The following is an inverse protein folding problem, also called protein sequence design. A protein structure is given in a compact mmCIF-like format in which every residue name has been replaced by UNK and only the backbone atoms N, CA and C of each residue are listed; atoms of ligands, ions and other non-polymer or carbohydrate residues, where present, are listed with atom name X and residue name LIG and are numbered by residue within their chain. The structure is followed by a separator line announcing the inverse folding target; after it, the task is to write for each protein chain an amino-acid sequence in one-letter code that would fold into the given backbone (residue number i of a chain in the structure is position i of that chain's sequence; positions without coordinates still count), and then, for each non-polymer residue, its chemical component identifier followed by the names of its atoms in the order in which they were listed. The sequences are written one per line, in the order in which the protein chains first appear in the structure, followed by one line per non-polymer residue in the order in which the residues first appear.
data_IF_687925130153
#
_entry.id   IF_687925130153
#
_cell.length_a   1.000
_cell.length_b   1.000
_cell.length_c   1.000
_cell.angle_alpha   90.00
_cell.angle_beta   90.00
_cell.angle_gamma   90.00
#
_symmetry.space_group_name_H-M   'P 1'
#
loop_
_entity.id
_entity.type
_entity.pdbx_description
1 polymer ?
#
# COMPACT_ATOMS: atom_id res chain seq x y z
N UNK A 1 -1.67 17.98 -0.33
CA UNK A 1 -1.64 17.24 0.46
C UNK A 1 -2.74 16.14 -0.40
N UNK A 2 -2.33 14.77 -0.53
CA UNK A 2 -3.07 14.20 -0.37
C UNK A 2 -3.28 12.71 0.40
N UNK A 3 -4.47 12.33 0.52
CA UNK A 3 -4.94 11.62 1.49
C UNK A 3 -6.57 10.21 0.68
N UNK A 4 -5.72 8.71 0.77
CA UNK A 4 -6.92 7.94 0.36
C UNK A 4 -8.13 8.15 1.52
N UNK A 5 -9.57 7.68 0.85
CA UNK A 5 -10.35 7.36 2.36
C UNK A 5 -11.43 6.27 1.16
N UNK A 6 -12.13 5.86 1.97
CA UNK A 6 -12.80 4.74 1.48
C UNK A 6 -14.16 5.08 2.05
N UNK A 7 -14.96 5.50 0.58
CA UNK A 7 -16.36 5.50 1.29
C UNK A 7 -17.16 4.58 1.13
N UNK A 8 -17.76 3.91 2.08
CA UNK A 8 -19.10 2.92 2.19
C UNK A 8 -20.33 3.29 1.29
N UNK A 9 -20.76 2.71 0.27
CA UNK A 9 -22.14 2.72 -0.65
C UNK A 9 -22.84 1.42 -0.57
N UNK A 10 -23.75 1.38 -0.87
CA UNK A 10 -25.32 0.58 -1.18
C UNK A 10 -25.66 0.02 -2.41
N UNK A 11 -25.67 -0.72 -3.35
CA UNK A 11 -26.38 -1.07 -4.45
C UNK A 11 -26.84 -2.01 -4.60
N UNK A 12 -27.56 -2.69 -5.75
CA UNK A 12 -28.19 -3.71 -6.20
C UNK A 12 -27.89 -5.08 -5.67
N UNK A 13 -26.67 -5.10 -5.69
CA UNK A 13 -25.72 -6.28 -5.23
C UNK A 13 -25.03 -6.37 -4.12
N UNK A 14 -25.29 -5.75 -3.01
CA UNK A 14 -24.97 -5.33 -1.59
C UNK A 14 -24.12 -4.19 -1.00
N UNK A 15 -23.37 -3.97 -0.31
CA UNK A 15 -22.28 -2.92 0.35
C UNK A 15 -21.30 -2.79 -0.12
N UNK A 16 -20.25 -1.79 -0.69
CA UNK A 16 -19.03 -1.72 -1.24
C UNK A 16 -18.59 -0.49 -1.17
N UNK A 17 -17.42 -0.55 -0.60
CA UNK A 17 -16.21 0.11 -0.31
C UNK A 17 -15.91 1.27 -1.94
N UNK A 18 -15.64 2.54 -1.99
CA UNK A 18 -15.12 3.22 -3.50
C UNK A 18 -13.86 3.68 -2.70
N UNK A 19 -12.67 4.02 -3.29
CA UNK A 19 -11.96 3.97 -3.56
C UNK A 19 -12.06 5.68 -3.50
N UNK A 20 -11.56 6.51 -2.85
CA UNK A 20 -11.33 8.19 -2.83
C UNK A 20 -10.58 8.68 -2.68
N UNK A 21 -10.34 9.71 -3.63
CA UNK A 21 -8.63 10.60 -3.94
C UNK A 21 -9.50 11.68 -2.57
N UNK A 22 -8.47 12.56 -1.91
CA UNK A 22 -8.97 13.76 -1.25
C UNK A 22 -7.19 14.16 -1.33
N UNK A 23 -7.36 15.29 -2.40
CA UNK A 23 -5.86 16.07 -2.45
C UNK A 23 -6.50 17.57 -2.42
N UNK A 24 -5.26 18.24 -1.49
CA UNK A 24 -5.63 19.52 -1.33
C UNK A 24 -3.72 20.09 -1.67
N UNK A 25 -4.48 21.76 -2.36
CA UNK A 25 -3.62 22.34 -3.15
C UNK A 25 -3.27 23.38 -2.09
N UNK A 26 -2.40 23.48 -1.43
CA UNK A 26 -1.88 24.10 -0.21
C UNK A 26 -1.52 25.28 -0.57
N UNK A 27 -1.74 25.96 -2.20
CA UNK A 27 -1.00 27.05 -2.21
C UNK A 27 -2.22 27.49 -2.53
N UNK A 28 -2.99 27.05 -3.47
CA UNK A 28 -4.46 27.72 -3.87
C UNK A 28 -5.29 27.75 -3.05
N UNK A 29 -5.60 26.58 -1.76
CA UNK A 29 -6.36 25.94 -0.62
C UNK A 29 -6.98 25.19 -1.92
N UNK A 30 -7.13 24.54 -2.73
CA UNK A 30 -8.61 24.01 -3.39
C UNK A 30 -8.74 22.85 -2.92
N UNK A 31 -9.81 22.01 -2.82
CA UNK A 31 -10.09 21.08 -2.26
C UNK A 31 -10.31 20.42 -3.79
N UNK A 32 -10.13 18.82 -3.68
CA UNK A 32 -10.31 17.99 -4.53
C UNK A 32 -10.71 16.66 -3.61
N UNK A 33 -12.17 16.76 -3.78
CA UNK A 33 -12.94 14.99 -3.59
C UNK A 33 -13.44 14.27 -4.90
N UNK A 34 -12.50 13.07 -4.98
CA UNK A 34 -12.62 12.09 -6.51
C UNK A 34 -12.74 11.17 -6.02
N UNK A 35 -13.66 9.87 -6.49
CA UNK A 35 -13.42 8.88 -6.71
C UNK A 35 -12.39 8.57 -7.93
N UNK A 36 -12.08 7.01 -7.57
CA UNK A 36 -11.13 6.68 -8.23
C UNK A 36 -11.53 5.62 -8.98
N UNK A 37 -11.52 6.13 -10.52
CA UNK A 37 -12.24 5.58 -11.79
C UNK A 37 -10.87 4.54 -12.37
N UNK A 38 -11.65 3.26 -12.77
CA UNK A 38 -10.86 2.06 -13.49
C UNK A 38 -10.33 3.00 -14.91
N UNK A 39 -9.60 2.50 -15.89
CA UNK A 39 -9.62 2.74 -17.09
C UNK A 39 -10.50 2.71 -17.96
N UNK A 40 -11.11 2.01 -17.59
CA UNK A 40 -13.12 1.70 -18.65
C UNK A 40 -14.07 3.18 -17.85
N UNK A 41 -13.42 4.07 -16.76
CA UNK A 41 -14.54 4.95 -16.76
C UNK A 41 -15.22 4.83 -15.14
N UNK A 42 -15.33 3.33 -14.85
CA UNK A 42 -16.14 2.80 -13.86
C UNK A 42 -15.43 3.24 -12.41
N UNK A 43 -16.41 2.87 -11.13
CA UNK A 43 -15.47 3.51 -10.02
C UNK A 43 -14.61 2.28 -9.58
N UNK A 44 -13.74 2.50 -9.10
CA UNK A 44 -12.82 1.59 -8.07
C UNK A 44 -13.67 0.57 -7.02
N UNK A 45 -14.01 -0.41 -6.98
CA UNK A 45 -15.04 -1.11 -6.17
C UNK A 45 -14.35 -1.78 -5.08
N UNK A 46 -15.10 -2.19 -4.25
CA UNK A 46 -13.88 -3.53 -2.96
C UNK A 46 -15.69 -3.89 -3.00
N UNK A 47 -15.56 -5.12 -2.95
CA UNK A 47 -16.97 -5.93 -2.32
C UNK A 47 -16.42 -6.80 -1.29
N UNK A 48 -17.65 -6.60 0.00
CA UNK A 48 -17.19 -7.77 1.13
C UNK A 48 -15.92 -7.59 1.66
N UNK A 49 -15.65 -6.20 2.38
CA UNK A 49 -14.41 -6.15 3.04
C UNK A 49 -15.06 -4.95 4.26
N UNK A 50 -14.91 -5.18 5.77
CA UNK A 50 -14.42 -4.51 6.70
C UNK A 50 -13.53 -3.94 6.31
N UNK A 51 -13.51 -2.39 5.95
CA UNK A 51 -12.62 -1.21 5.65
C UNK A 51 -11.39 -1.85 4.73
N UNK A 52 -11.33 -0.77 3.65
CA UNK A 52 -10.13 -0.73 2.63
C UNK A 52 -9.22 0.21 3.54
N UNK A 53 -8.26 -0.62 4.01
CA UNK A 53 -7.08 -0.18 4.97
C UNK A 53 -5.99 0.57 4.08
N UNK A 54 -6.31 1.70 3.44
CA UNK A 54 -5.43 2.27 2.66
C UNK A 54 -4.11 2.81 3.68
N UNK A 55 -2.85 2.35 3.60
CA UNK A 55 -1.78 3.22 3.71
C UNK A 55 -0.88 3.98 3.12
N UNK A 56 -1.29 5.06 3.70
CA UNK A 56 -0.03 6.19 2.49
C UNK A 56 1.02 6.93 3.10
N UNK A 57 2.14 6.74 2.86
CA UNK A 57 3.66 7.20 3.19
C UNK A 57 3.64 8.64 2.71
N UNK A 58 4.78 9.86 3.72
CA UNK A 58 4.99 10.63 2.94
C UNK A 58 5.41 10.65 1.58
N UNK A 59 6.23 9.74 0.70
CA UNK A 59 6.22 9.10 -0.45
C UNK A 59 5.99 8.65 -1.43
N UNK A 60 4.46 8.42 -1.31
CA UNK A 60 3.75 7.76 -1.63
C UNK A 60 2.82 8.49 -3.16
N UNK A 61 3.30 10.09 -3.09
CA UNK A 61 3.21 10.93 -4.14
C UNK A 61 4.63 10.54 -4.93
N UNK A 62 4.07 10.29 -6.46
CA UNK A 62 5.57 9.62 -7.57
C UNK A 62 5.66 10.83 -8.21
N UNK A 63 6.27 10.57 -9.35
CA UNK A 63 6.81 11.53 -10.35
C UNK A 63 6.41 12.74 -10.39
N UNK A 64 6.94 13.66 -9.17
CA UNK A 64 7.21 15.01 -8.94
C UNK A 64 5.49 15.57 -8.66
N UNK A 65 5.15 14.74 -8.07
CA UNK A 65 3.26 15.16 -7.33
C UNK A 65 2.12 14.65 -8.26
N UNK A 66 2.43 14.16 -9.55
CA UNK A 66 1.68 13.54 -10.74
C UNK A 66 -0.02 12.24 -10.03
N UNK A 67 1.54 11.07 -9.41
CA UNK A 67 0.70 10.20 -9.38
C UNK A 67 1.02 9.76 -7.94
N UNK A 68 -0.42 8.89 -7.19
CA UNK A 68 -0.10 8.67 -5.81
C UNK A 68 -0.32 7.41 -6.03
N UNK A 69 0.02 6.35 -4.64
CA UNK A 69 0.03 5.02 -4.66
C UNK A 69 -0.87 5.13 -3.32
N UNK A 70 -1.51 3.95 -3.23
CA UNK A 70 -2.23 3.38 -2.17
C UNK A 70 -2.27 1.68 -2.14
N UNK A 71 -1.97 1.17 -1.26
CA UNK A 71 -2.22 0.14 -0.70
C UNK A 71 -2.91 -0.70 0.20
N UNK A 72 -3.16 -1.85 -0.27
CA UNK A 72 -4.25 -2.91 0.63
C UNK A 72 -4.01 -4.05 1.36
N UNK A 73 -4.51 -4.12 2.25
CA UNK A 73 -4.00 -5.41 3.40
C UNK A 73 -3.16 -6.30 3.07
N UNK A 74 -3.40 -7.10 2.11
CA UNK A 74 -3.24 -8.05 1.32
C UNK A 74 -1.85 -7.27 -0.06
N UNK A 75 -1.82 -6.47 0.16
CA UNK A 75 -0.31 -6.02 -0.24
C UNK A 75 -0.43 -5.86 -1.99
N UNK A 76 -2.14 -5.78 -2.28
CA UNK A 76 -2.30 -5.05 -3.81
C UNK A 76 -1.73 -3.44 -3.77
N UNK A 77 -0.94 -2.66 -4.85
CA UNK A 77 -0.87 -1.52 -4.95
C UNK A 77 -1.42 -0.87 -5.99
N UNK A 78 -2.18 -0.26 -5.86
CA UNK A 78 -2.46 0.66 -6.89
C UNK A 78 -2.07 2.29 -7.16
N UNK A 79 -1.46 2.50 -8.48
CA UNK A 79 -1.35 3.95 -8.72
C UNK A 79 -2.14 4.90 -9.51
N UNK A 80 -2.48 6.25 -9.64
CA UNK A 80 -3.63 6.57 -9.67
C UNK A 80 -3.22 8.33 -9.82
N UNK A 81 -3.27 8.69 -10.99
CA UNK A 81 -3.50 9.70 -11.30
C UNK A 81 -4.00 11.15 -10.80
N UNK A 82 -3.30 11.95 -10.09
CA UNK A 82 -3.90 12.48 -8.61
C UNK A 82 -4.66 13.51 -9.26
N UNK A 83 -4.62 14.19 -10.62
CA UNK A 83 -5.50 15.26 -11.47
C UNK A 83 -6.45 14.54 -12.33
N UNK A 84 -6.94 13.24 -12.37
CA UNK A 84 -7.90 12.51 -12.74
C UNK A 84 -8.32 11.77 -12.11
N UNK A 85 -7.87 11.45 -11.26
CA UNK A 85 -8.53 10.38 -10.46
C UNK A 85 -8.42 8.38 -10.74
N UNK A 86 -7.87 8.78 -12.21
CA UNK A 86 -7.77 7.55 -12.83
C UNK A 86 -6.73 6.67 -12.45
N UNK A 87 -7.13 5.50 -12.34
CA UNK A 87 -6.06 4.32 -11.72
C UNK A 87 -5.29 3.74 -13.08
N UNK A 88 -4.29 4.03 -12.87
CA UNK A 88 -3.49 3.56 -14.11
C UNK A 88 -2.69 2.10 -13.85
N UNK A 89 -2.24 1.58 -12.68
CA UNK A 89 -1.75 0.15 -12.67
C UNK A 89 -2.23 0.08 -11.43
N UNK A 90 -2.78 -1.30 -11.42
CA UNK A 90 -2.91 -2.67 -10.22
C UNK A 90 -1.93 -3.10 -9.93
N UNK A 91 -1.02 -3.30 -9.36
CA UNK A 91 0.27 -4.33 -9.29
C UNK A 91 0.12 -5.58 -7.95
N UNK A 92 0.08 -6.39 -8.25
CA UNK A 92 -0.03 -7.50 -7.42
C UNK A 92 1.11 -7.61 -6.59
N UNK A 93 0.59 -8.25 -5.44
CA UNK A 93 1.93 -8.17 -4.20
C UNK A 93 2.72 -9.59 -4.88
N UNK A 94 4.02 -9.89 -3.68
CA UNK A 94 5.05 -10.15 -4.26
C UNK A 94 4.65 -11.18 -4.21
N UNK A 95 4.00 -11.72 -2.89
CA UNK A 95 3.41 -13.32 -3.08
C UNK A 95 1.79 -13.05 -2.39
N UNK A 96 1.01 -13.61 -2.70
CA UNK A 96 -0.27 -13.92 -2.83
C UNK A 96 -0.44 -14.65 -1.70
N UNK A 97 -1.38 -13.54 -0.49
CA UNK A 97 -1.43 -14.47 1.07
C UNK A 97 -2.97 -14.91 0.71
N UNK A 98 -3.27 -16.41 1.17
CA UNK A 98 -4.71 -16.44 1.22
C UNK A 98 -5.22 -16.28 2.51
N UNK A 99 -6.55 -16.32 2.79
CA UNK A 99 -7.07 -15.80 4.02
C UNK A 99 -6.59 -15.96 5.19
N UNK A 100 -6.60 -14.68 6.07
CA UNK A 100 -5.43 -15.34 7.27
C UNK A 100 -4.36 -15.41 7.71
N UNK A 101 -3.20 -15.56 6.72
CA UNK A 101 -1.75 -16.05 6.52
C UNK A 101 -1.06 -15.13 6.69
N UNK A 102 -1.38 -13.80 6.10
CA UNK A 102 -0.53 -12.71 7.05
C UNK A 102 -1.14 -11.41 6.11
N UNK A 103 -0.08 -10.42 6.12
CA UNK A 103 -0.96 -8.60 6.04
C UNK A 103 0.16 -7.78 5.00
N UNK A 104 0.85 -7.45 4.21
CA UNK A 104 1.67 -6.41 3.68
C UNK A 104 1.54 -5.36 4.47
N UNK A 105 2.81 -4.41 5.10
CA UNK A 105 2.84 -3.20 5.34
C UNK A 105 3.37 -2.76 4.42
N UNK A 106 3.22 -1.47 3.55
CA UNK A 106 3.67 -0.99 2.27
C UNK A 106 4.67 0.34 2.79
N UNK A 107 5.68 0.37 2.32
CA UNK A 107 6.59 1.60 2.54
C UNK A 107 7.48 2.57 1.53
N UNK A 108 7.41 3.60 1.18
CA UNK A 108 7.79 4.16 -0.01
C UNK A 108 8.90 4.70 0.76
N UNK A 109 10.34 5.02 -0.13
CA UNK A 109 11.42 6.01 0.03
C UNK A 109 11.02 6.99 -0.91
N UNK A 110 12.29 7.51 -1.31
CA UNK A 110 12.59 8.25 -2.57
C UNK A 110 12.82 7.44 -3.78
N UNK A 111 13.76 6.36 -3.43
CA UNK A 111 13.96 4.99 -4.89
C UNK A 111 13.48 3.89 -4.53
N UNK A 112 12.54 3.83 -3.37
CA UNK A 112 12.69 2.08 -3.52
C UNK A 112 11.18 2.18 -2.70
N UNK A 113 10.42 1.17 -3.04
CA UNK A 113 9.16 0.84 -2.57
C UNK A 113 9.50 -0.74 -1.43
N UNK A 114 8.98 -0.88 -0.57
CA UNK A 114 9.39 -1.69 0.55
C UNK A 114 7.97 -2.58 0.76
N UNK A 115 7.82 -3.56 0.90
CA UNK A 115 6.61 -4.77 0.94
C UNK A 115 7.04 -5.39 1.95
N UNK A 116 6.68 -5.34 3.04
CA UNK A 116 7.23 -5.98 4.87
C UNK A 116 6.07 -6.73 4.96
N UNK A 117 6.17 -8.19 4.31
CA UNK A 117 5.43 -9.22 5.06
C UNK A 117 5.38 -10.17 6.06
N UNK A 118 4.19 -9.54 6.86
CA UNK A 118 4.15 -10.55 8.16
C UNK A 118 3.22 -11.35 8.35
N UNK A 119 3.71 -12.75 8.48
CA UNK A 119 2.78 -13.94 8.67
C UNK A 119 2.31 -13.67 10.35
N UNK A 120 0.79 -14.42 9.42
CA UNK A 120 0.31 -14.75 11.10
C UNK A 120 -0.79 -16.06 11.18
N UNK A 121 -1.11 -16.52 12.16
CA UNK A 121 -1.72 -17.42 12.46
C UNK A 121 -1.37 -18.80 12.16
N UNK A 122 -1.98 -19.41 10.81
CA UNK A 122 -1.28 -21.01 10.63
C UNK A 122 -0.17 -20.74 9.48
N UNK A 123 0.42 -19.87 8.78
CA UNK A 123 1.40 -19.37 8.47
C UNK A 123 2.21 -19.98 8.06
N UNK A 124 2.40 -20.87 6.70
CA UNK A 124 4.20 -22.16 6.52
C UNK A 124 5.16 -20.97 6.09
N UNK A 125 5.05 -19.61 6.14
CA UNK A 125 6.06 -18.70 5.31
C UNK A 125 6.88 -17.94 6.40
N UNK A 126 7.86 -17.37 6.32
CA UNK A 126 8.74 -16.50 7.27
C UNK A 126 8.21 -14.96 6.93
N UNK A 127 8.79 -14.32 8.00
CA UNK A 127 8.53 -12.79 7.69
C UNK A 127 9.60 -12.31 6.30
N UNK A 128 9.37 -11.42 5.60
CA UNK A 128 9.97 -10.79 4.55
C UNK A 128 10.01 -9.68 4.15
N UNK A 129 10.86 -9.10 3.32
CA UNK A 129 11.12 -7.97 3.21
C UNK A 129 11.34 -7.98 1.58
N UNK A 130 10.62 -7.63 0.70
CA UNK A 130 10.76 -7.22 -1.04
C UNK A 130 11.02 -5.58 -1.11
N UNK A 131 11.90 -5.62 -1.82
CA UNK A 131 12.76 -3.85 -2.37
C UNK A 131 12.25 -4.01 -3.77
N UNK A 132 11.47 -2.90 -4.41
CA UNK A 132 11.55 -2.56 -5.45
C UNK A 132 12.07 -1.21 -6.13
N UNK A 133 12.55 -1.47 -7.00
CA UNK A 133 12.64 -0.15 -7.66
C UNK A 133 11.33 0.93 -7.64
N UNK A 134 11.44 2.07 -7.21
CA UNK A 134 10.20 2.82 -7.36
C UNK A 134 9.94 3.06 -8.83
N UNK A 135 10.71 3.52 -9.46
CA UNK A 135 10.75 4.06 -11.18
C UNK A 135 10.11 3.07 -12.07
N UNK A 136 10.56 1.87 -12.06
CA UNK A 136 10.29 0.43 -12.48
C UNK A 136 9.79 -0.49 -11.92
N UNK A 137 9.16 -0.32 -11.48
CA UNK A 137 8.72 -1.40 -9.79
C UNK A 137 9.27 -2.95 -10.36
N UNK A 138 10.27 -3.01 -10.81
CA UNK A 138 12.01 -4.00 -10.59
C UNK A 138 12.06 -4.42 -9.13
N UNK A 139 12.41 -5.77 -9.02
CA UNK A 139 12.14 -6.62 -7.85
C UNK A 139 13.91 -6.61 -7.52
N UNK A 140 14.36 -5.42 -6.69
CA UNK A 140 15.80 -5.86 -6.65
C UNK A 140 16.31 -6.66 -5.64
N UNK A 141 15.14 -6.87 -4.11
CA UNK A 141 16.00 -8.04 -3.46
C UNK A 141 14.72 -8.35 -2.40
N UNK A 142 15.14 -9.77 -1.96
CA UNK A 142 13.94 -10.06 -1.10
C UNK A 142 15.08 -10.51 0.15
N UNK A 143 14.44 -10.06 1.41
CA UNK A 143 15.13 -10.13 2.32
C UNK A 143 14.30 -11.26 3.39
N UNK A 144 14.73 -12.41 3.95
CA UNK A 144 14.06 -13.19 4.60
C UNK A 144 14.34 -13.08 6.40
N UNK A 145 13.68 -12.71 7.11
CA UNK A 145 13.70 -12.48 8.02
C UNK A 145 13.56 -13.84 9.07
N UNK A 146 14.71 -14.06 10.05
CA UNK A 146 14.93 -15.22 10.56
C UNK A 146 15.43 -15.03 12.11
N UNK A 147 14.99 -16.05 12.68
CA UNK A 147 15.71 -15.55 14.49
C UNK A 147 14.80 -14.78 14.90
N UNK A 148 15.62 -13.80 15.80
CA UNK A 148 14.92 -13.39 16.92
C UNK A 148 13.96 -11.69 15.98
N UNK A 149 14.71 -11.59 14.96
CA UNK A 149 14.10 -10.33 13.99
C UNK A 149 13.02 -10.99 13.12
N UNK A 150 12.65 -11.96 12.73
CA UNK A 150 11.57 -12.83 12.35
C UNK A 150 10.54 -12.60 13.37
N UNK A 151 11.10 -13.63 14.73
CA UNK A 151 9.89 -13.20 16.01
C UNK A 151 9.44 -12.01 15.82
N UNK A 152 10.25 -11.01 16.47
CA UNK A 152 9.79 -9.73 16.02
C UNK A 152 8.59 -9.26 15.31
N UNK A 153 8.96 -9.48 13.97
CA UNK A 153 7.94 -9.01 13.08
C UNK A 153 6.74 -9.81 13.09
N UNK A 154 7.03 -11.02 13.06
CA UNK A 154 6.24 -11.75 12.99
C UNK A 154 4.47 -12.03 14.26
N UNK A 155 5.45 -12.48 15.29
CA UNK A 155 4.64 -12.73 16.63
C UNK A 155 4.12 -11.73 17.66
N UNK A 156 4.04 -10.12 17.49
CA UNK A 156 4.06 -9.34 18.93
C UNK A 156 2.69 -7.97 18.33
N UNK A 157 1.33 -9.05 18.29
CA UNK A 157 0.45 -7.59 18.08
C UNK A 157 1.07 -6.34 19.22
N UNK A 158 1.74 -6.35 20.32
CA UNK A 158 2.20 -5.45 20.94
C UNK A 158 3.28 -5.10 19.90
N UNK A 159 4.39 -5.03 19.25
CA UNK A 159 5.77 -4.72 18.58
C UNK A 159 5.31 -4.56 17.39
N UNK A 160 4.10 -3.94 16.82
CA UNK A 160 3.66 -3.41 15.59
C UNK A 160 5.01 -2.22 14.84
N UNK A 161 5.27 -2.87 13.60
CA UNK A 161 6.44 -1.85 12.98
C UNK A 161 5.29 -0.87 12.87
N UNK A 162 5.57 0.31 13.74
CA UNK A 162 5.48 1.80 13.65
C UNK A 162 6.04 2.81 12.50
N UNK A 163 7.06 2.04 12.50
CA UNK A 163 8.30 2.81 11.64
C UNK A 163 9.40 1.85 10.89
N UNK A 164 9.53 2.43 9.57
CA UNK A 164 10.78 1.41 8.77
C UNK A 164 11.26 2.59 8.27
N UNK A 165 12.72 2.48 9.00
CA UNK A 165 13.52 3.70 8.18
C UNK A 165 15.06 2.82 7.40
N UNK A 166 14.68 2.64 6.14
CA UNK A 166 16.39 2.37 5.78
C UNK A 166 17.51 3.12 5.76
N UNK A 167 18.17 3.34 6.23
CA UNK A 167 20.04 3.79 5.88
C UNK A 167 20.42 3.11 5.36
N UNK A 168 20.72 3.97 4.01
CA UNK A 168 21.71 3.50 2.95
C UNK A 168 23.09 3.47 3.24
N UNK A 169 23.35 4.88 4.09
CA UNK A 169 24.81 4.51 4.83
C UNK A 169 25.40 3.68 5.69
N UNK A 170 24.19 2.90 6.12
CA UNK A 170 24.67 1.92 7.40
C UNK A 170 25.14 0.70 6.57
N UNK A 171 26.72 0.49 6.61
CA UNK A 171 27.62 -0.48 6.88
C UNK A 171 27.25 -1.80 7.88
N UNK A 172 27.24 -2.42 7.74
CA UNK A 172 27.59 -3.46 9.07
C UNK A 172 29.22 -3.79 8.58
N UNK A 173 30.31 -3.08 9.77
CA UNK A 173 31.49 -4.49 9.10
C UNK A 173 31.36 -5.73 9.73
#
# INVERSE_FOLDING_TARGET
MIMFASESSSGDFGDYNILTLLAWDTKTHELKHQRVLTSEGDELRFNNLDSVDLVCDRYSILTNGTLAAANRIDGILYVIDIRTGVLLHEIAPPQRLQSQNGQYEIRFTENYVYYILTPFGNADFPAKIFVYGKDNWTKLAEIELRGALGDMVSYKSELGLTGFAANPDMTWD
#
